data_IF_449754736395
#
_entry.id   IF_449754736395
#
_cell.length_a   1.000
_cell.length_b   1.000
_cell.length_c   1.000
_cell.angle_alpha   90.00
_cell.angle_beta   90.00
_cell.angle_gamma   90.00
#
_symmetry.space_group_name_H-M   'P 1'
#
loop_
_entity.id
_entity.type
_entity.pdbx_description
1 polymer ?
#
# COMPACT_ATOMS: atom_id res chain seq x y z
N UNK A 1 5.01 22.31 -11.25
CA UNK A 1 4.14 21.42 -11.03
C UNK A 1 3.65 20.32 -9.99
N UNK A 2 2.25 20.38 -9.69
CA UNK A 2 1.77 18.92 -8.96
C UNK A 2 1.11 18.42 -9.43
N UNK A 3 0.95 16.91 -9.50
CA UNK A 3 0.54 15.93 -9.63
C UNK A 3 -0.23 15.31 -8.67
N UNK A 4 -1.44 14.54 -8.65
CA UNK A 4 -2.31 14.08 -7.63
C UNK A 4 -2.82 12.31 -8.03
N UNK A 5 -2.52 11.63 -7.17
CA UNK A 5 -2.73 10.05 -7.93
C UNK A 5 -3.96 9.37 -6.66
N UNK A 6 -4.67 8.27 -7.10
CA UNK A 6 -5.26 7.79 -6.03
C UNK A 6 -5.38 6.23 -6.32
N UNK A 7 -5.40 4.98 -5.31
CA UNK A 7 -5.58 3.83 -5.76
C UNK A 7 -6.71 3.37 -4.63
N UNK A 8 -7.24 2.21 -5.36
CA UNK A 8 -7.73 1.09 -3.57
C UNK A 8 -7.19 -0.03 -4.39
N UNK A 9 -6.60 -1.13 -3.08
CA UNK A 9 -6.52 -2.34 -3.29
C UNK A 9 -7.24 -3.22 -2.65
N UNK A 10 -7.80 -4.43 -2.88
CA UNK A 10 -8.29 -5.41 -2.31
C UNK A 10 -7.94 -6.57 -2.52
N UNK A 11 -7.54 -7.23 -1.25
CA UNK A 11 -6.97 -8.80 -1.07
C UNK A 11 -7.97 -9.61 -0.25
N UNK A 12 -7.79 -10.52 -0.40
CA UNK A 12 -8.73 -11.61 0.56
C UNK A 12 -8.55 -12.45 1.76
N UNK A 13 -8.91 -12.21 2.62
CA UNK A 13 -8.47 -12.85 4.41
C UNK A 13 -8.58 -14.38 3.35
N UNK A 14 -7.30 -15.03 4.26
CA UNK A 14 -7.21 -16.41 4.24
C UNK A 14 -6.70 -16.81 5.51
N UNK A 15 -6.66 -18.26 5.49
CA UNK A 15 -5.60 -19.33 6.69
C UNK A 15 -4.14 -19.28 5.80
N UNK A 16 -3.76 -19.05 7.17
CA UNK A 16 -2.50 -19.87 6.98
C UNK A 16 -1.76 -19.12 6.00
N UNK A 17 -1.73 -17.54 5.81
CA UNK A 17 -0.80 -16.30 5.35
C UNK A 17 -0.48 -15.38 6.45
N UNK A 18 0.68 -14.98 6.36
CA UNK A 18 1.15 -13.91 7.22
C UNK A 18 -0.19 -12.55 6.68
N UNK A 19 -0.10 -11.64 7.87
CA UNK A 19 -1.41 -10.29 7.64
C UNK A 19 0.28 -9.32 7.04
N UNK A 20 0.28 -8.86 6.21
CA UNK A 20 1.52 -7.87 6.25
C UNK A 20 0.68 -6.83 5.60
N UNK A 21 0.77 -5.41 6.25
CA UNK A 21 0.14 -3.92 5.63
C UNK A 21 1.15 -3.02 5.97
N UNK A 22 1.85 -2.13 5.60
CA UNK A 22 2.91 -1.44 5.30
C UNK A 22 3.95 -1.59 5.53
N UNK A 23 4.07 -3.09 4.95
CA UNK A 23 5.68 -3.67 5.41
C UNK A 23 6.03 -4.15 6.69
N UNK A 24 4.61 -4.25 7.51
CA UNK A 24 4.89 -4.49 8.91
C UNK A 24 3.82 -5.96 8.89
N UNK A 25 4.32 -6.82 9.70
CA UNK A 25 3.86 -8.20 9.74
C UNK A 25 2.85 -8.30 11.19
N UNK A 26 1.63 -8.24 10.97
CA UNK A 26 0.84 -8.15 11.99
C UNK A 26 0.27 -9.36 12.60
N UNK A 27 -0.18 -9.30 13.89
CA UNK A 27 0.10 -10.65 14.86
C UNK A 27 -1.67 -11.21 14.25
N UNK A 28 -2.04 -11.92 13.24
CA UNK A 28 -3.08 -12.43 12.86
C UNK A 28 -3.25 -14.18 12.30
N UNK A 29 -4.45 -14.91 12.80
CA UNK A 29 -4.75 -15.98 11.85
C UNK A 29 -4.79 -16.14 10.59
N UNK A 30 -5.30 -14.87 10.21
CA UNK A 30 -5.15 -15.08 8.35
C UNK A 30 -4.56 -13.83 8.16
N UNK A 31 -4.06 -14.09 7.03
CA UNK A 31 -2.96 -12.75 6.24
C UNK A 31 -3.61 -13.00 4.67
N UNK A 32 -2.98 -12.13 3.77
CA UNK A 32 -3.74 -11.35 2.72
C UNK A 32 -3.57 -12.31 1.60
N UNK A 33 -4.48 -12.79 0.82
CA UNK A 33 -3.87 -13.84 -0.79
C UNK A 33 -3.42 -13.19 -1.37
N UNK A 34 -2.14 -12.90 -2.36
CA UNK A 34 -1.80 -12.52 -3.63
C UNK A 34 -0.87 -13.23 -3.93
N UNK A 35 -0.03 -12.67 -4.88
CA UNK A 35 1.32 -13.64 -5.61
C UNK A 35 2.59 -12.95 -4.83
N UNK A 36 2.57 -11.70 -4.11
CA UNK A 36 3.15 -11.02 -3.94
C UNK A 36 3.45 -11.38 -2.56
N UNK A 37 3.97 -10.35 -1.32
CA UNK A 37 3.20 -10.65 0.24
C UNK A 37 1.65 -10.14 0.19
N UNK A 38 1.13 -9.46 -0.44
CA UNK A 38 -0.59 -8.62 -0.56
C UNK A 38 -0.54 -7.81 0.18
N UNK A 39 0.40 -6.99 0.36
CA UNK A 39 0.60 -5.55 1.28
C UNK A 39 -0.42 -4.41 0.55
N UNK A 40 -1.80 -4.40 1.30
CA UNK A 40 -2.85 -4.10 0.34
C UNK A 40 -2.29 -2.36 0.75
N UNK A 41 -1.72 -2.08 1.51
CA UNK A 41 -1.32 -0.35 1.60
C UNK A 41 -0.48 0.21 0.88
N UNK A 42 0.30 -1.06 0.74
CA UNK A 42 1.87 -0.29 0.02
C UNK A 42 1.84 -0.44 -1.80
N UNK A 43 0.83 -1.81 -1.91
CA UNK A 43 0.42 -1.23 -3.83
C UNK A 43 -0.45 -0.52 -3.64
N UNK A 44 -1.62 0.20 -3.08
CA UNK A 44 -2.36 1.45 -2.66
C UNK A 44 -1.06 2.70 -3.40
N UNK A 45 -0.43 2.90 -2.32
CA UNK A 45 0.59 3.47 -2.18
C UNK A 45 1.25 3.85 -3.47
N UNK A 46 2.02 2.55 -4.48
CA UNK A 46 2.86 2.57 -5.51
C UNK A 46 1.59 2.59 -6.39
N UNK A 47 0.49 2.38 -6.67
CA UNK A 47 -0.26 2.12 -7.94
C UNK A 47 -0.25 4.24 -7.86
N UNK A 48 -1.11 4.64 -6.68
CA UNK A 48 -1.54 5.99 -6.65
C UNK A 48 -0.01 6.60 -6.90
N UNK A 49 1.11 6.14 -6.64
CA UNK A 49 2.47 7.10 -7.36
C UNK A 49 1.92 7.03 -9.22
N UNK A 50 2.24 5.38 -9.19
CA UNK A 50 2.17 5.53 -11.21
C UNK A 50 1.31 6.02 -11.70
N UNK A 51 0.00 6.47 -10.95
CA UNK A 51 -1.52 7.25 -11.54
C UNK A 51 -0.78 8.42 -11.75
N UNK A 52 -0.39 9.12 -10.58
CA UNK A 52 0.11 10.20 -10.55
C UNK A 52 1.23 10.78 -11.67
N UNK A 53 2.02 10.09 -12.14
CA UNK A 53 2.65 10.10 -13.35
C UNK A 53 2.32 9.71 -14.64
N UNK A 54 1.25 9.16 -14.85
CA UNK A 54 -0.03 8.53 -15.49
C UNK A 54 0.95 7.89 -16.49
N UNK A 55 1.31 6.25 -15.40
CA UNK A 55 2.06 5.38 -16.48
C UNK A 55 1.38 3.84 -16.37
N UNK A 56 0.22 3.92 -16.71
CA UNK A 56 -0.65 2.99 -16.16
C UNK A 56 -0.84 2.37 -15.10
N UNK A 57 -1.17 1.11 -14.81
CA UNK A 57 -1.04 0.80 -13.34
C UNK A 57 -0.24 -0.18 -12.64
N UNK A 58 -0.17 -0.75 -11.57
CA UNK A 58 1.07 -1.33 -10.84
C UNK A 58 0.85 -2.52 -11.72
N UNK A 59 0.05 -3.38 -12.12
CA UNK A 59 0.25 -4.73 -12.80
C UNK A 59 0.69 -4.44 -14.23
N UNK A 60 1.01 -3.33 -14.91
CA UNK A 60 1.30 -3.62 -15.81
C UNK A 60 3.23 -2.90 -15.50
N UNK A 61 3.54 -2.90 -14.74
CA UNK A 61 4.70 -2.56 -14.03
C UNK A 61 4.99 -3.69 -13.56
N UNK A 62 4.38 -4.66 -12.69
CA UNK A 62 4.76 -5.65 -12.07
C UNK A 62 4.01 -6.54 -12.18
N UNK A 63 3.62 -7.36 -13.14
CA UNK A 63 2.56 -8.51 -13.16
C UNK A 63 3.05 -9.52 -12.65
N UNK A 64 1.03 -9.60 -11.93
CA UNK A 64 1.42 -11.27 -10.88
C UNK A 64 0.99 -12.27 -11.59
N UNK A 65 2.04 -12.72 -12.75
CA UNK A 65 2.22 -13.70 -13.80
C UNK A 65 3.17 -14.19 -14.06
N UNK A 66 4.53 -13.51 -13.79
CA UNK A 66 5.74 -13.13 -13.69
C UNK A 66 6.50 -14.13 -12.33
N UNK A 67 7.29 -15.02 -12.66
CA UNK A 67 7.12 -15.90 -11.20
C UNK A 67 8.47 -14.57 -10.39
N UNK A 68 8.89 -13.15 -11.23
CA UNK A 68 10.01 -12.91 -10.18
C UNK A 68 9.55 -11.89 -9.42
N UNK A 69 8.25 -11.69 -9.47
CA UNK A 69 7.58 -11.25 -7.66
C UNK A 69 6.81 -12.19 -7.28
N UNK A 70 6.77 -13.42 -7.51
CA UNK A 70 6.34 -14.22 -6.71
C UNK A 70 7.02 -14.36 -5.09
N UNK A 71 5.98 -14.06 -4.40
CA UNK A 71 6.03 -13.69 -2.66
C UNK A 71 7.16 -12.48 -2.34
N UNK A 72 7.19 -11.58 -3.52
CA UNK A 72 8.06 -10.52 -3.24
C UNK A 72 7.83 -9.30 -2.25
N UNK A 73 8.46 -9.17 -1.38
CA UNK A 73 7.74 -7.94 -0.43
C UNK A 73 7.82 -6.84 -0.85
N UNK A 74 6.50 -6.19 -0.81
CA UNK A 74 6.22 -5.29 -1.32
C UNK A 74 6.66 -4.27 -0.65
N UNK A 75 7.32 -3.83 -0.12
CA UNK A 75 8.43 -2.60 -0.02
C UNK A 75 9.74 -2.19 -0.93
N UNK A 76 9.40 -3.85 -1.43
CA UNK A 76 10.71 -3.65 -3.08
C UNK A 76 9.80 -3.33 -4.09
N UNK A 77 8.68 -3.12 -3.92
CA UNK A 77 7.68 -2.86 -5.35
C UNK A 77 7.46 -1.27 -5.07
N UNK A 78 7.53 -0.75 -3.82
CA UNK A 78 7.69 0.67 -3.83
C UNK A 78 8.93 0.67 -3.61
N UNK A 79 10.31 0.59 -3.35
CA UNK A 79 11.45 0.95 -4.05
C UNK A 79 11.35 1.31 -5.40
N UNK A 80 10.88 0.38 -6.25
CA UNK A 80 11.23 0.53 -7.42
C UNK A 80 10.26 1.62 -8.20
N UNK A 81 8.75 1.79 -7.27
CA UNK A 81 7.83 2.80 -8.13
C UNK A 81 8.46 4.11 -7.17
N UNK A 82 9.34 4.12 -6.20
CA UNK A 82 10.30 5.85 -5.77
C UNK A 82 10.93 5.38 -6.91
N UNK A 83 11.74 4.99 -7.48
CA UNK A 83 13.27 5.22 -8.41
C UNK A 83 12.41 5.81 -9.96
N UNK A 84 11.05 4.95 -10.28
CA UNK A 84 10.47 5.07 -11.54
C UNK A 84 9.63 6.67 -11.21
N UNK A 85 9.48 7.34 -9.93
CA UNK A 85 9.36 8.84 -9.41
C UNK A 85 10.58 9.95 -9.71
N UNK A 86 11.66 9.41 -9.12
CA UNK A 86 12.73 10.10 -9.13
C UNK A 86 13.04 10.06 -10.59
N UNK A 87 12.83 9.38 -11.59
CA UNK A 87 13.33 9.54 -12.77
C UNK A 87 12.49 10.25 -13.84
N UNK A 88 11.09 10.07 -13.78
CA UNK A 88 10.32 11.19 -14.18
C UNK A 88 10.16 12.73 -13.26
N UNK A 89 11.38 13.03 -12.69
CA UNK A 89 11.81 14.54 -11.99
C UNK A 89 10.19 14.58 -11.13
N UNK A 90 9.70 13.93 -10.47
CA UNK A 90 8.98 13.85 -9.36
C UNK A 90 9.72 13.39 -8.43
N UNK A 91 8.85 14.51 -6.80
CA UNK A 91 9.23 14.26 -5.73
C UNK A 91 8.09 13.73 -4.63
N UNK A 92 7.46 12.96 -3.45
CA UNK A 92 6.36 13.04 -2.53
C UNK A 92 6.30 14.58 -2.12
N UNK A 93 4.96 14.94 -2.45
CA UNK A 93 4.96 16.19 -1.44
C UNK A 93 4.23 15.58 0.39
N UNK A 94 3.20 14.47 -0.01
CA UNK A 94 2.29 13.86 1.13
C UNK A 94 1.69 12.57 0.43
N UNK A 95 1.46 11.82 1.69
CA UNK A 95 0.85 10.57 1.59
C UNK A 95 -0.18 10.16 1.73
N UNK A 96 -1.59 10.52 2.16
CA UNK A 96 -2.58 9.76 2.64
C UNK A 96 -3.08 8.87 2.85
N UNK A 97 -3.74 7.43 3.46
CA UNK A 97 -3.37 6.47 3.25
C UNK A 97 -4.69 5.78 4.30
N UNK A 98 -5.58 5.00 3.89
CA UNK A 98 -6.74 4.29 4.73
C UNK A 98 -6.62 2.84 4.36
N UNK A 99 -6.61 2.12 5.85
CA UNK A 99 -6.89 0.52 5.75
C UNK A 99 -7.93 0.24 6.01
N UNK A 100 -9.26 -0.23 5.67
CA UNK A 100 -10.08 -0.33 6.14
C UNK A 100 -10.38 -2.18 6.34
N UNK A 101 -10.64 -2.33 7.47
CA UNK A 101 -10.12 -4.09 8.24
C UNK A 101 -11.11 -4.60 9.01
N UNK A 102 -11.68 -5.49 9.77
CA UNK A 102 -12.48 -5.56 10.74
C UNK A 102 -11.64 -6.36 11.66
N UNK A 103 -12.50 -6.34 13.36
CA UNK A 103 -11.68 -7.39 14.19
C UNK A 103 -10.34 -7.00 14.42
N UNK A 104 -9.44 -6.39 13.85
CA UNK A 104 -8.17 -6.53 14.11
C UNK A 104 -7.65 -5.01 14.22
N UNK A 105 -7.03 -4.80 15.23
CA UNK A 105 -6.38 -2.89 15.48
C UNK A 105 -5.66 -2.95 15.00
N UNK A 106 -4.93 -1.75 14.16
CA UNK A 106 -4.27 -1.62 13.35
C UNK A 106 -3.46 -0.58 14.41
N UNK A 107 -4.08 0.31 14.85
CA UNK A 107 -2.99 1.13 16.01
C UNK A 107 -2.01 0.64 16.92
N UNK A 108 -1.48 -0.33 17.23
CA UNK A 108 -0.38 -0.42 17.33
C UNK A 108 0.99 -0.28 16.50
N UNK A 109 0.69 -0.54 15.18
CA UNK A 109 1.18 -1.01 14.23
C UNK A 109 1.53 0.06 13.30
N UNK A 110 0.33 1.63 13.57
CA UNK A 110 0.10 2.19 12.72
C UNK A 110 1.81 3.25 12.34
N UNK A 111 2.52 3.32 13.44
CA UNK A 111 3.70 4.31 13.50
C UNK A 111 4.65 3.86 12.93
N UNK A 112 4.55 2.17 12.79
CA UNK A 112 6.31 1.24 12.17
C UNK A 112 5.49 1.70 10.49
N UNK A 113 4.42 1.23 10.61
CA UNK A 113 3.85 1.30 8.51
C UNK A 113 4.57 2.91 8.20
N UNK A 114 4.15 3.86 9.02
CA UNK A 114 4.69 5.51 9.00
C UNK A 114 6.02 5.81 8.35
N UNK A 115 7.23 4.75 9.12
CA UNK A 115 8.45 4.55 9.30
C UNK A 115 8.57 4.05 8.07
N UNK A 116 8.34 3.20 7.77
CA UNK A 116 8.02 2.07 6.55
C UNK A 116 8.37 2.83 5.58
N UNK A 117 7.15 3.57 5.13
CA UNK A 117 7.07 3.91 4.18
C UNK A 117 7.84 5.41 3.67
N UNK A 118 7.85 6.04 4.69
CA UNK A 118 8.32 7.23 4.79
C UNK A 118 9.83 7.25 4.40
N UNK A 119 10.86 6.22 4.91
CA UNK A 119 12.40 5.59 4.17
C UNK A 119 12.71 5.00 3.24
N UNK A 120 10.80 4.17 2.89
CA UNK A 120 11.00 3.90 1.17
C UNK A 120 10.88 4.81 0.24
N UNK A 121 10.24 5.81 0.83
CA UNK A 121 9.98 7.12 -0.57
C UNK A 121 10.53 8.08 -0.41
N UNK A 122 11.87 8.12 1.08
CA UNK A 122 12.55 8.84 1.11
C UNK A 122 12.06 10.72 1.26
N UNK A 123 11.27 10.77 1.92
CA UNK A 123 10.39 11.73 2.84
C UNK A 123 10.26 11.58 4.12
N UNK A 124 9.87 12.81 4.71
CA UNK A 124 9.85 12.90 6.33
C UNK A 124 8.49 11.81 6.27
N UNK A 125 8.62 11.52 8.15
CA UNK A 125 7.51 10.53 7.98
C UNK A 125 6.12 11.71 8.21
N UNK A 126 6.36 12.67 8.71
CA UNK A 126 5.12 14.12 8.80
C UNK A 126 4.70 13.70 7.32
N UNK A 127 5.16 13.57 6.44
CA UNK A 127 4.37 13.51 4.81
C UNK A 127 3.72 12.27 4.75
N UNK A 128 3.34 11.51 5.69
CA UNK A 128 3.05 10.14 5.58
C UNK A 128 1.68 9.93 6.43
N UNK A 129 0.89 9.65 6.10
CA UNK A 129 -0.38 9.36 6.94
C UNK A 129 -1.10 8.19 6.70
N UNK A 130 -1.05 7.05 7.75
CA UNK A 130 -2.25 5.80 7.77
C UNK A 130 -3.53 5.55 8.66
N UNK A 131 -4.31 6.01 8.22
CA UNK A 131 -5.44 5.65 8.90
C UNK A 131 -6.41 4.52 8.99
N UNK A 132 -6.45 3.91 9.71
CA UNK A 132 -7.87 2.64 10.02
C UNK A 132 -8.67 2.92 10.43
N UNK A 133 -9.86 2.04 10.03
CA UNK A 133 -11.08 1.95 10.09
C UNK A 133 -11.51 0.28 9.97
N UNK A 134 -12.58 0.54 10.87
CA UNK A 134 -13.54 -0.78 10.74
C UNK A 134 -14.51 -0.30 9.35
N UNK A 135 -15.50 -1.71 8.59
CA UNK A 135 -16.89 -1.22 7.87
C UNK A 135 -18.17 -1.45 8.66
N UNK A 136 -18.31 -1.19 10.52
CA UNK A 136 -19.25 -1.64 11.00
C UNK A 136 -20.24 -2.96 10.62
N UNK A 137 -19.20 -3.60 10.47
CA UNK A 137 -19.99 -5.29 10.12
C UNK A 137 -20.70 -5.13 8.76
N UNK A 138 -20.72 -4.38 8.08
CA UNK A 138 -21.06 -4.66 6.42
C UNK A 138 -20.41 -4.82 5.31
N UNK A 139 -20.49 -5.31 4.73
CA UNK A 139 -20.45 -6.23 3.15
C UNK A 139 -19.03 -7.02 3.81
N UNK A 140 -17.89 -7.20 2.51
CA UNK A 140 -17.00 -8.21 2.59
C UNK A 140 -15.73 -7.95 3.52
N UNK A 141 -16.02 -6.53 3.61
CA UNK A 141 -14.50 -6.59 4.86
C UNK A 141 -15.22 -6.52 6.60
N UNK A 142 -16.70 -6.00 6.46
CA UNK A 142 -17.49 -6.36 7.97
C UNK A 142 -17.58 -7.69 8.19
N UNK A 143 -17.69 -8.69 7.13
CA UNK A 143 -17.62 -10.23 7.29
C UNK A 143 -16.41 -10.72 7.65
N UNK A 144 -15.01 -9.53 7.36
CA UNK A 144 -14.10 -10.34 7.45
C UNK A 144 -13.37 -11.45 6.48
N UNK A 145 -13.94 -10.96 5.50
CA UNK A 145 -13.77 -11.82 4.14
C UNK A 145 -12.38 -10.99 3.52
N UNK A 146 -12.37 -9.92 3.55
CA UNK A 146 -11.29 -9.09 2.67
C UNK A 146 -11.05 -7.90 3.61
N UNK A 147 -9.67 -7.24 2.86
CA UNK A 147 -9.00 -5.91 3.31
C UNK A 147 -8.85 -4.97 2.17
N UNK A 148 -9.28 -3.33 2.38
CA UNK A 148 -9.33 -2.93 1.38
C UNK A 148 -8.25 -1.44 1.95
N UNK A 149 -7.15 -1.07 1.60
CA UNK A 149 -6.60 0.03 1.34
C UNK A 149 -6.95 1.16 0.22
N UNK A 150 -6.45 2.27 0.69
CA UNK A 150 -6.95 3.54 -0.54
C UNK A 150 -5.92 4.05 0.05
N UNK A 151 -5.17 4.81 -1.09
CA UNK A 151 -3.99 6.15 -1.36
C UNK A 151 -4.47 7.01 -1.63
N UNK A 152 -4.11 8.68 -1.54
CA UNK A 152 -3.87 9.07 -2.28
C UNK A 152 -2.60 10.33 -1.59
N UNK A 153 -1.83 10.55 -2.94
CA UNK A 153 -0.98 11.06 -3.25
C UNK A 153 -0.73 11.99 -3.89
N UNK A 154 0.18 13.57 -2.98
CA UNK A 154 0.58 14.30 -3.90
C UNK A 154 2.22 14.37 -4.50
N UNK A 155 2.43 14.75 -5.49
CA UNK A 155 3.54 14.89 -6.17
C UNK A 155 4.00 16.09 -6.72
N UNK A 156 5.16 16.63 -6.65
CA UNK A 156 5.64 17.47 -7.21
C UNK A 156 6.73 17.55 -7.70
N UNK A 157 7.21 18.28 -9.13
CA UNK A 157 8.41 18.59 -9.90
C UNK A 157 9.24 19.12 -9.48
N UNK A 158 10.41 18.17 -9.45
CA UNK A 158 11.73 18.95 -8.98
C UNK A 158 12.74 19.46 -9.96
#
# INVERSE_FOLDING_TARGET
MYRIGQSSDIHKLVKDRKLILGGVEIKSEVGLLGHSDADALLHAIAEAIIGALALNDLGHHFPDNDDKYKDISSLKILEEVYKLMINNGYEIVNVDSLIMIENIKMKPYINMMKENIAKTLNTSINNVNVKATCAEKLGFIGKGEGVMAQAVVLLKKI
#
